data_IF_153234261037
#
_entry.id   IF_153234261037
#
_cell.length_a   1.000
_cell.length_b   1.000
_cell.length_c   1.000
_cell.angle_alpha   90.00
_cell.angle_beta   90.00
_cell.angle_gamma   90.00
#
_symmetry.space_group_name_H-M   'P 1'
#
loop_
_entity.id
_entity.type
_entity.pdbx_description
1 polymer ?
#
# COMPACT_ATOMS: atom_id res chain seq x y z
N UNK A 1 76.73 32.51 -11.59
CA UNK A 1 76.44 30.78 -11.69
C UNK A 1 75.07 30.37 -11.31
N UNK A 2 74.10 29.77 -12.29
CA UNK A 2 72.92 29.28 -11.80
C UNK A 2 73.04 28.02 -11.62
N UNK A 3 72.38 27.29 -10.32
CA UNK A 3 72.20 26.24 -10.03
C UNK A 3 71.04 25.61 -10.70
N UNK A 4 70.84 24.09 -11.45
CA UNK A 4 69.55 23.78 -12.02
C UNK A 4 69.10 22.58 -10.56
N UNK A 5 67.85 22.74 -10.71
CA UNK A 5 67.57 21.44 -10.31
C UNK A 5 66.28 21.55 -9.18
N UNK A 6 65.31 21.53 -9.55
CA UNK A 6 64.23 20.97 -8.43
C UNK A 6 62.67 20.72 -8.85
N UNK A 7 62.62 19.54 -9.33
CA UNK A 7 61.58 18.25 -9.78
C UNK A 7 60.35 18.52 -9.37
N UNK A 8 59.51 18.71 -10.23
CA UNK A 8 58.36 18.47 -10.42
C UNK A 8 57.83 17.21 -9.63
N UNK A 9 57.33 16.49 -8.45
CA UNK A 9 56.24 15.76 -8.12
C UNK A 9 55.48 15.70 -6.90
N UNK A 10 54.22 16.92 -7.34
CA UNK A 10 53.42 17.05 -6.12
C UNK A 10 51.86 17.16 -6.96
N UNK A 11 51.67 16.58 -8.60
CA UNK A 11 50.42 16.56 -8.96
C UNK A 11 49.63 15.75 -9.58
N UNK A 12 49.76 14.71 -8.90
CA UNK A 12 49.16 13.08 -9.42
C UNK A 12 48.84 12.26 -8.46
N UNK A 13 48.71 12.18 -7.54
CA UNK A 13 47.11 11.96 -6.22
C UNK A 13 46.32 12.41 -6.21
N UNK A 14 46.09 13.75 -6.12
CA UNK A 14 45.21 14.53 -6.01
C UNK A 14 43.88 14.20 -7.43
N UNK A 15 44.35 13.90 -7.88
CA UNK A 15 43.34 13.55 -9.32
C UNK A 15 42.40 12.44 -9.55
N UNK A 16 43.26 11.50 -8.73
CA UNK A 16 42.89 10.37 -8.82
C UNK A 16 41.57 10.09 -7.89
N UNK A 17 41.57 10.81 -7.05
CA UNK A 17 40.68 11.03 -5.62
C UNK A 17 39.45 11.33 -5.80
N UNK A 18 39.54 12.69 -6.81
CA UNK A 18 38.09 13.22 -7.50
C UNK A 18 37.79 12.63 -8.31
N UNK A 19 38.19 11.80 -9.22
CA UNK A 19 37.68 10.83 -10.27
C UNK A 19 36.76 9.62 -9.39
N UNK A 20 37.73 9.47 -8.72
CA UNK A 20 37.21 7.79 -7.93
C UNK A 20 35.53 8.56 -7.01
N UNK A 21 35.92 9.58 -6.67
CA UNK A 21 34.60 10.36 -5.59
C UNK A 21 33.13 10.62 -6.42
N UNK A 22 33.42 11.29 -7.59
CA UNK A 22 32.26 11.39 -8.29
C UNK A 22 31.56 10.38 -9.21
N UNK A 23 32.29 9.40 -9.05
CA UNK A 23 31.62 7.81 -9.98
C UNK A 23 30.91 7.27 -8.76
N UNK A 24 31.38 7.12 -6.91
CA UNK A 24 30.98 6.65 -6.16
C UNK A 24 29.72 7.65 -5.94
N UNK A 25 29.75 8.79 -5.78
CA UNK A 25 28.54 9.71 -5.62
C UNK A 25 27.16 9.46 -6.79
N UNK A 26 27.70 9.32 -8.32
CA UNK A 26 26.41 8.98 -9.44
C UNK A 26 25.70 7.51 -9.03
N UNK A 27 26.51 6.97 -8.73
CA UNK A 27 26.33 5.61 -8.77
C UNK A 27 25.15 5.12 -7.37
N UNK A 28 25.40 5.86 -6.04
CA UNK A 28 24.72 5.86 -5.00
C UNK A 28 23.39 6.95 -5.01
N UNK A 29 23.56 7.68 -6.09
CA UNK A 29 22.15 8.28 -5.90
C UNK A 29 21.48 7.98 -7.19
N UNK A 30 21.92 7.52 -8.19
CA UNK A 30 21.35 6.44 -9.24
C UNK A 30 20.43 5.44 -8.21
N UNK A 31 21.16 4.97 -7.31
CA UNK A 31 20.55 3.82 -6.69
C UNK A 31 19.78 4.02 -5.85
N UNK A 32 19.51 5.24 -4.77
CA UNK A 32 18.75 5.79 -4.32
C UNK A 32 16.97 6.18 -4.80
N UNK A 33 17.66 7.17 -6.00
CA UNK A 33 16.41 7.57 -6.87
C UNK A 33 15.59 6.44 -7.39
N UNK A 34 16.61 4.93 -7.88
CA UNK A 34 15.88 4.40 -8.55
C UNK A 34 14.90 3.27 -7.32
N UNK A 35 15.27 3.44 -6.28
CA UNK A 35 14.70 2.48 -5.11
C UNK A 35 13.26 3.36 -4.98
N UNK A 36 13.45 4.72 -4.57
CA UNK A 36 12.50 5.54 -4.37
C UNK A 36 11.23 5.52 -5.47
N UNK A 37 11.85 5.83 -6.50
CA UNK A 37 10.64 5.44 -8.17
C UNK A 37 9.70 3.79 -7.71
N UNK A 38 10.81 3.02 -7.50
CA UNK A 38 10.41 1.54 -7.36
C UNK A 38 9.09 1.58 -6.29
N UNK A 39 9.64 2.01 -5.08
CA UNK A 39 8.80 1.64 -3.88
C UNK A 39 7.39 2.85 -3.99
N UNK A 40 7.45 3.87 -4.78
CA UNK A 40 6.30 4.21 -5.74
C UNK A 40 5.72 3.84 -6.65
N UNK A 41 6.35 3.03 -7.15
CA UNK A 41 5.31 2.37 -8.42
C UNK A 41 4.88 0.87 -7.30
N UNK A 42 5.19 0.34 -6.79
CA UNK A 42 4.84 -0.76 -5.53
C UNK A 42 3.82 -0.06 -5.04
N UNK A 43 3.82 0.78 -4.26
CA UNK A 43 2.46 1.63 -3.62
C UNK A 43 1.20 1.70 -4.99
N UNK A 44 1.31 2.75 -5.81
CA UNK A 44 0.35 2.78 -6.69
C UNK A 44 0.07 1.73 -7.41
N UNK A 45 0.78 0.08 -7.86
CA UNK A 45 -0.18 -0.71 -8.31
C UNK A 45 -0.19 -1.10 -7.25
N UNK A 46 0.15 -1.61 -5.98
CA UNK A 46 -0.55 -2.29 -5.30
C UNK A 46 -2.10 -1.47 -4.66
N UNK A 47 -1.95 -0.15 -4.08
CA UNK A 47 -3.02 0.62 -4.93
C UNK A 47 -4.51 0.70 -5.38
N UNK A 48 -3.76 0.43 -6.89
CA UNK A 48 -4.76 0.15 -8.14
C UNK A 48 -5.53 -1.40 -7.70
N UNK A 49 -4.25 -2.46 -7.74
CA UNK A 49 -4.90 -3.62 -7.81
C UNK A 49 -5.59 -4.32 -6.45
N UNK A 50 -5.21 -3.80 -5.37
CA UNK A 50 -6.35 -3.82 -3.92
C UNK A 50 -7.45 -3.24 -4.37
N UNK A 51 -7.58 -1.85 -5.02
CA UNK A 51 -8.70 -1.20 -5.17
C UNK A 51 -9.84 -1.44 -6.40
N UNK A 52 -9.42 -2.28 -7.52
CA UNK A 52 -9.88 -3.50 -8.34
C UNK A 52 -10.26 -4.69 -7.69
N UNK A 53 -9.70 -4.94 -6.66
CA UNK A 53 -10.19 -6.24 -6.30
C UNK A 53 -11.37 -5.63 -5.02
N UNK A 54 -11.43 -4.78 -4.34
CA UNK A 54 -12.20 -4.09 -3.32
C UNK A 54 -13.15 -4.29 -3.99
N UNK A 55 -13.14 -2.97 -5.44
CA UNK A 55 -14.30 -2.62 -6.01
C UNK A 55 -14.87 -3.48 -6.81
N UNK A 56 -14.87 -5.00 -6.66
CA UNK A 56 -15.23 -5.87 -7.95
C UNK A 56 -16.12 -6.69 -6.88
N UNK A 57 -15.50 -7.17 -4.77
CA UNK A 57 -16.21 -7.61 -3.54
C UNK A 57 -17.61 -6.79 -3.71
N UNK A 58 -17.23 -5.28 -3.76
CA UNK A 58 -18.68 -4.04 -3.70
C UNK A 58 -19.68 -4.87 -4.86
N UNK A 59 -19.22 -4.78 -5.65
CA UNK A 59 -19.83 -5.10 -6.95
C UNK A 59 -21.13 -6.68 -6.83
N UNK A 60 -20.06 -7.44 -5.86
CA UNK A 60 -20.52 -8.87 -6.01
C UNK A 60 -21.63 -8.91 -4.50
N UNK A 61 -21.42 -7.78 -3.40
CA UNK A 61 -22.05 -7.39 -2.57
C UNK A 61 -23.20 -6.62 -2.84
N UNK A 62 -23.39 -6.17 -4.22
CA UNK A 62 -24.54 -5.43 -4.87
C UNK A 62 -25.22 -6.53 -5.36
N UNK A 63 -24.45 -7.30 -6.57
CA UNK A 63 -25.40 -8.50 -7.11
C UNK A 63 -26.12 -9.62 -6.11
N UNK A 64 -25.96 -9.56 -4.73
CA UNK A 64 -26.42 -9.90 -3.24
C UNK A 64 -27.63 -9.46 -3.19
N UNK A 65 -27.28 -7.85 -3.12
CA UNK A 65 -28.25 -7.32 -2.38
C UNK A 65 -29.38 -7.14 -3.66
N UNK A 66 -29.43 -7.33 -4.85
CA UNK A 66 -30.49 -7.08 -6.25
C UNK A 66 -30.91 -8.83 -6.30
N UNK A 67 -30.48 -9.72 -5.26
CA UNK A 67 -30.68 -11.49 -5.18
C UNK A 67 -30.50 -12.07 -6.62
N UNK A 68 -29.24 -11.49 -7.31
CA UNK A 68 -29.39 -12.52 -8.69
C UNK A 68 -27.63 -13.18 -7.65
N UNK A 69 -28.12 -13.80 -6.55
CA UNK A 69 -27.30 -15.11 -6.61
C UNK A 69 -28.07 -16.15 -5.95
N UNK A 70 -27.71 -17.38 -7.04
CA UNK A 70 -28.43 -18.77 -6.86
C UNK A 70 -28.01 -19.89 -6.02
N UNK A 71 -26.83 -19.37 -5.69
CA UNK A 71 -25.86 -20.35 -4.94
C UNK A 71 -26.06 -20.52 -3.64
N UNK A 72 -25.58 -19.15 -3.03
CA UNK A 72 -25.48 -19.38 -1.22
C UNK A 72 -26.76 -18.33 -0.26
N UNK A 73 -28.09 -18.99 -1.00
CA UNK A 73 -29.06 -18.31 -0.12
C UNK A 73 -29.48 -16.83 -0.58
N UNK A 74 -30.32 -16.73 -1.88
CA UNK A 74 -31.71 -16.47 -2.15
C UNK A 74 -32.09 -14.86 -1.16
N UNK A 75 -32.38 -14.22 -2.05
CA UNK A 75 -32.83 -12.85 -2.00
C UNK A 75 -32.51 -12.24 -0.90
N UNK A 76 -32.16 -10.69 -0.95
CA UNK A 76 -31.79 -9.98 0.62
C UNK A 76 -33.15 -10.29 1.42
N UNK A 77 -34.69 -10.80 1.14
CA UNK A 77 -35.75 -11.05 2.00
C UNK A 77 -35.47 -12.69 2.63
N UNK A 78 -34.58 -13.82 2.48
CA UNK A 78 -34.67 -14.90 2.59
C UNK A 78 -33.18 -14.68 3.78
N UNK A 79 -32.42 -13.54 3.56
CA UNK A 79 -31.25 -13.80 4.66
C UNK A 79 -31.66 -12.90 6.25
N UNK A 80 -30.56 -13.52 7.31
CA UNK A 80 -31.25 -13.53 8.63
C UNK A 80 -31.02 -11.84 8.51
N UNK A 81 -31.38 -11.69 9.73
CA UNK A 81 -31.30 -10.31 10.00
C UNK A 81 -29.88 -9.15 10.10
N UNK A 82 -29.41 -10.36 10.55
CA UNK A 82 -27.61 -9.66 11.21
C UNK A 82 -27.17 -9.73 9.74
N UNK A 83 -27.30 -10.41 8.67
CA UNK A 83 -26.73 -9.95 7.29
C UNK A 83 -27.47 -9.08 6.78
N UNK A 84 -28.89 -8.48 6.75
CA UNK A 84 -29.69 -7.83 6.18
C UNK A 84 -29.25 -6.19 6.61
N UNK A 85 -28.18 -6.04 7.65
CA UNK A 85 -27.58 -4.69 8.06
C UNK A 85 -26.31 -5.12 7.32
N UNK A 86 -25.38 -5.97 7.88
CA UNK A 86 -23.95 -6.21 7.23
C UNK A 86 -24.10 -5.79 5.44
N UNK A 87 -24.58 -6.24 4.71
CA UNK A 87 -24.53 -6.41 3.74
C UNK A 87 -24.95 -4.81 3.03
N UNK A 88 -25.75 -4.11 2.84
CA UNK A 88 -26.02 -3.29 2.34
C UNK A 88 -24.69 -2.18 2.78
N UNK A 89 -24.17 -2.27 4.45
CA UNK A 89 -22.83 -1.39 4.51
C UNK A 89 -21.84 -1.39 4.05
N UNK A 90 -21.74 -3.05 3.73
CA UNK A 90 -20.54 -3.45 2.82
C UNK A 90 -20.51 -2.99 1.64
N UNK A 91 -21.60 -3.22 0.71
CA UNK A 91 -21.97 -2.71 -0.39
C UNK A 91 -21.55 -1.27 -0.88
N UNK A 92 -21.92 -0.56 0.23
CA UNK A 92 -21.51 0.58 0.08
C UNK A 92 -19.81 1.02 0.46
N UNK A 93 -19.23 0.34 1.65
CA UNK A 93 -17.92 0.91 1.95
C UNK A 93 -16.85 0.07 0.75
N UNK A 94 -16.86 -1.15 0.52
CA UNK A 94 -16.31 -1.97 -0.42
C UNK A 94 -15.85 -0.97 -1.90
N UNK A 95 -17.68 0.03 -2.39
CA UNK A 95 -16.96 0.90 -3.86
C UNK A 95 -16.29 2.24 -3.24
N UNK A 96 -16.70 2.66 -2.32
CA UNK A 96 -16.38 3.79 -1.77
C UNK A 96 -14.35 3.88 -1.67
N UNK A 97 -14.28 2.91 -0.65
CA UNK A 97 -12.83 1.96 -0.53
C UNK A 97 -11.40 1.66 -2.08
N UNK A 98 -12.51 1.09 -2.63
CA UNK A 98 -12.12 0.61 -3.96
C UNK A 98 -11.77 1.81 -4.54
N UNK A 99 -12.64 3.21 -5.07
CA UNK A 99 -12.30 3.79 -5.85
C UNK A 99 -11.16 4.96 -4.73
N UNK A 100 -11.06 5.09 -3.19
CA UNK A 100 -10.60 5.95 -2.53
C UNK A 100 -8.78 5.32 -2.46
N UNK A 101 -8.55 3.80 -2.97
CA UNK A 101 -7.39 2.66 -3.22
C UNK A 101 -7.18 3.63 -4.60
N UNK A 102 -7.95 3.31 -5.36
CA UNK A 102 -7.51 3.72 -6.71
C UNK A 102 -7.12 5.00 -7.71
N UNK A 103 -7.76 6.39 -6.45
CA UNK A 103 -7.43 7.43 -6.57
C UNK A 103 -6.40 7.51 -5.77
N UNK A 104 -5.46 6.86 -5.12
CA UNK A 104 -4.31 6.55 -4.05
C UNK A 104 -4.51 7.78 -2.68
N UNK A 105 -5.93 7.87 -3.29
CA UNK A 105 -6.09 8.86 -1.61
C UNK A 105 -6.38 8.84 -0.31
N UNK A 106 -5.78 9.48 0.42
CA UNK A 106 -5.47 9.22 1.84
C UNK A 106 -6.61 8.71 2.83
N UNK A 107 -7.58 9.36 2.42
CA UNK A 107 -8.89 9.00 3.16
C UNK A 107 -9.28 7.00 2.36
N UNK A 108 -8.44 6.73 1.40
CA UNK A 108 -9.39 5.34 0.81
C UNK A 108 -8.77 4.45 1.70
N UNK A 109 -7.55 4.72 2.47
CA UNK A 109 -6.49 3.87 3.39
C UNK A 109 -7.70 3.58 4.82
N UNK A 110 -8.34 4.57 5.32
CA UNK A 110 -9.03 4.80 6.41
C UNK A 110 -10.27 3.49 6.12
N UNK A 111 -10.99 4.03 4.98
CA UNK A 111 -12.56 3.04 4.86
C UNK A 111 -11.60 1.90 4.93
N UNK A 112 -10.86 1.45 3.86
CA UNK A 112 -10.52 0.19 4.22
C UNK A 112 -9.84 -0.48 5.34
N UNK A 113 -9.58 0.29 6.07
CA UNK A 113 -9.29 -0.04 7.61
C UNK A 113 -9.91 -0.10 8.36
N UNK A 114 -11.78 0.58 7.99
CA UNK A 114 -12.91 0.68 8.56
C UNK A 114 -13.87 -0.69 7.97
N UNK A 115 -13.58 -1.29 6.66
CA UNK A 115 -14.09 -2.76 6.28
C UNK A 115 -13.47 -3.76 6.77
N UNK A 116 -12.02 -3.81 7.12
CA UNK A 116 -10.87 -4.58 7.74
C UNK A 116 -11.83 -4.75 9.79
N UNK A 117 -12.21 -3.82 9.57
CA UNK A 117 -12.75 -3.92 11.31
C UNK A 117 -13.57 -4.65 10.92
N UNK A 118 -14.62 -4.30 10.46
CA UNK A 118 -16.45 -4.86 10.23
C UNK A 118 -15.88 -5.99 10.06
N UNK A 119 -15.40 -6.73 9.12
CA UNK A 119 -15.08 -7.79 8.59
C UNK A 119 -14.28 -8.91 9.93
N UNK A 120 -13.23 -8.16 10.54
CA UNK A 120 -12.84 -8.81 11.94
C UNK A 120 -14.16 -9.02 12.83
N UNK A 121 -14.55 -7.77 13.17
CA UNK A 121 -16.10 -7.96 13.53
C UNK A 121 -16.93 -9.21 13.77
N UNK A 122 -16.90 -9.42 12.57
CA UNK A 122 -18.39 -9.96 11.91
C UNK A 122 -17.64 -11.72 11.82
N UNK A 123 -16.36 -11.76 11.26
CA UNK A 123 -16.02 -13.17 11.51
C UNK A 123 -15.28 -14.12 12.10
N UNK A 124 -14.70 -13.03 12.79
CA UNK A 124 -13.59 -13.49 14.53
C UNK A 124 -14.79 -13.24 16.35
N UNK A 125 -15.55 -11.95 15.60
CA UNK A 125 -16.51 -12.06 17.42
C UNK A 125 -17.36 -12.81 16.91
N UNK A 126 -18.04 -12.87 15.87
CA UNK A 126 -19.39 -13.56 15.79
C UNK A 126 -19.29 -14.54 14.44
N UNK A 127 -18.07 -15.81 14.76
CA UNK A 127 -18.16 -16.79 13.40
C UNK A 127 -19.10 -17.38 13.80
N UNK A 128 -20.62 -17.41 14.71
CA UNK A 128 -21.34 -18.87 14.17
C UNK A 128 -22.34 -17.26 13.90
N UNK A 129 -22.50 -16.66 13.38
CA UNK A 129 -23.40 -15.82 12.79
C UNK A 129 -23.20 -15.32 11.39
N UNK A 130 -22.02 -15.49 11.30
CA UNK A 130 -21.47 -15.07 9.73
C UNK A 130 -20.43 -15.87 8.97
N UNK A 131 -20.35 -16.81 9.86
CA UNK A 131 -19.42 -17.98 9.10
C UNK A 131 -17.93 -17.70 9.02
N UNK A 132 -17.45 -18.60 8.76
CA UNK A 132 -15.53 -18.57 8.78
C UNK A 132 -15.00 -17.77 7.43
N UNK A 133 -14.64 -16.70 7.51
CA UNK A 133 -14.06 -16.04 5.84
C UNK A 133 -12.54 -15.57 6.70
N UNK A 134 -11.76 -16.81 6.92
CA UNK A 134 -10.50 -15.76 7.49
C UNK A 134 -9.25 -16.06 6.04
N UNK A 135 -10.12 -16.10 4.40
CA UNK A 135 -8.85 -16.20 3.21
C UNK A 135 -9.40 -14.57 2.98
N UNK A 136 -10.57 -14.23 3.35
CA UNK A 136 -11.00 -12.74 3.27
C UNK A 136 -10.28 -11.67 4.05
N UNK A 137 -10.52 -11.85 5.41
CA UNK A 137 -9.83 -11.35 6.52
C UNK A 137 -7.98 -11.41 6.02
N UNK A 138 -7.46 -11.99 6.14
CA UNK A 138 -5.72 -12.34 5.67
C UNK A 138 -5.31 -11.92 4.39
N UNK A 139 -6.34 -11.42 3.63
CA UNK A 139 -6.24 -10.98 2.48
C UNK A 139 -6.24 -9.14 2.39
N UNK A 140 -7.28 -8.70 3.70
CA UNK A 140 -7.76 -7.92 4.17
C UNK A 140 -6.48 -7.49 4.83
N UNK A 141 -6.00 -7.81 5.98
CA UNK A 141 -4.98 -7.83 6.85
C UNK A 141 -3.59 -7.92 6.20
N UNK A 142 -3.36 -8.82 5.51
CA UNK A 142 -1.79 -8.22 4.64
C UNK A 142 -1.83 -7.04 3.62
N UNK A 143 -3.22 -6.46 2.80
CA UNK A 143 -3.04 -4.91 1.89
C UNK A 143 -2.73 -3.95 3.19
N UNK A 144 -3.54 -4.15 4.13
CA UNK A 144 -3.27 -3.33 5.17
C UNK A 144 -1.89 -3.23 5.48
N UNK A 145 -0.87 -4.58 5.97
CA UNK A 145 -0.11 -4.11 6.53
C UNK A 145 1.07 -3.90 5.65
N UNK A 146 0.66 -4.27 4.42
CA UNK A 146 1.80 -3.55 3.34
C UNK A 146 1.62 -2.11 2.77
N UNK A 147 0.47 -1.75 2.74
CA UNK A 147 0.02 0.01 2.92
C UNK A 147 0.59 0.56 4.13
N UNK A 148 0.66 0.05 5.36
CA UNK A 148 1.04 0.17 6.47
C UNK A 148 1.86 0.76 6.83
N UNK A 149 3.49 -0.39 5.98
CA UNK A 149 4.38 -0.24 6.43
C UNK A 149 4.99 0.04 5.73
N UNK A 150 4.71 0.78 3.98
CA UNK A 150 4.89 1.84 3.13
C UNK A 150 5.09 3.27 3.68
N UNK A 151 3.90 3.42 4.27
CA UNK A 151 3.51 4.22 5.23
C UNK A 151 4.33 5.00 5.79
N UNK A 152 4.75 3.90 6.83
CA UNK A 152 5.53 3.84 8.24
C UNK A 152 6.91 4.60 7.78
N UNK A 153 7.24 4.13 6.47
CA UNK A 153 8.68 4.00 6.22
C UNK A 153 9.38 5.41 5.52
N UNK A 154 7.95 5.88 4.57
CA UNK A 154 7.55 7.04 4.60
C UNK A 154 8.06 8.32 5.60
N UNK A 155 6.52 7.80 7.21
CA UNK A 155 6.76 8.48 8.38
C UNK A 155 8.58 8.65 8.50
N UNK A 156 9.17 7.84 8.88
CA UNK A 156 10.23 7.17 9.50
C UNK A 156 11.32 8.32 8.81
N UNK A 157 11.22 8.33 6.94
CA UNK A 157 12.51 8.93 6.36
C UNK A 157 12.14 10.57 6.75
N UNK A 158 11.09 11.27 6.98
CA UNK A 158 10.12 12.50 7.32
C UNK A 158 11.13 13.24 8.86
N UNK A 159 10.78 11.84 9.76
CA UNK A 159 11.09 12.28 10.81
C UNK A 159 12.63 12.59 11.22
N UNK A 160 13.36 11.55 10.37
CA UNK A 160 14.71 11.83 10.70
C UNK A 160 15.43 13.41 9.74
N UNK A 161 14.66 13.66 9.08
CA UNK A 161 14.97 15.79 9.37
C UNK A 161 14.24 16.67 9.80
N UNK A 162 14.47 16.84 11.21
CA UNK A 162 14.77 17.78 12.41
C UNK A 162 15.57 18.59 11.97
N UNK A 163 15.42 19.34 11.30
CA UNK A 163 15.80 21.02 11.39
C UNK A 163 15.97 21.16 9.66
N UNK A 164 14.95 22.40 9.27
CA UNK A 164 15.82 23.16 8.22
C UNK A 164 15.21 24.54 8.89
#
# INVERSE_FOLDING_TARGET
MPEPGGRCEASTTLDHSKKGQGSQMTIALSGETKAKSLNRRLTVLLCRTAGLVVFAVGIFYWARLIGIDPVHLGRFDLMPIWWRIAAPALAVLYPVAGIGLWMTAGWGAVIWVLIAIVEAVMHLGFPALFGENPLGLAAHAWGLGMLAALRVIDWRESGLRPGR
#
